data_IF_278641938757
#
_entry.id   IF_278641938757
#
_cell.length_a   1.000
_cell.length_b   1.000
_cell.length_c   1.000
_cell.angle_alpha   90.00
_cell.angle_beta   90.00
_cell.angle_gamma   90.00
#
_symmetry.space_group_name_H-M   'P 1'
#
loop_
_entity.id
_entity.type
_entity.pdbx_description
1 polymer ?
#
# COMPACT_ATOMS: atom_id res chain seq x y z
N UNK A 1 0.06 -0.15 -22.66
CA UNK A 1 1.03 1.32 -22.12
C UNK A 1 1.49 1.93 -20.70
N UNK A 2 2.50 1.47 -20.78
CA UNK A 2 3.43 1.97 -19.15
C UNK A 2 3.21 2.94 -18.73
N UNK A 3 2.39 3.29 -18.06
CA UNK A 3 2.39 4.57 -17.03
C UNK A 3 3.70 5.06 -16.29
N UNK A 4 4.67 5.06 -16.76
CA UNK A 4 5.73 5.52 -16.45
C UNK A 4 6.45 5.87 -17.72
N UNK A 5 6.71 7.27 -18.14
CA UNK A 5 7.66 7.71 -18.85
C UNK A 5 8.97 6.86 -19.63
N UNK A 6 9.12 6.59 -20.08
CA UNK A 6 10.63 5.50 -20.58
C UNK A 6 11.57 6.36 -20.07
N UNK A 7 11.52 7.53 -19.77
CA UNK A 7 12.67 9.00 -19.55
C UNK A 7 12.76 9.37 -18.15
N UNK A 8 12.16 8.48 -17.11
CA UNK A 8 12.60 8.84 -15.84
C UNK A 8 13.22 7.84 -15.18
N UNK A 9 14.96 8.34 -14.95
CA UNK A 9 15.67 7.61 -14.72
C UNK A 9 15.04 6.95 -12.89
N UNK A 10 14.65 7.64 -12.13
CA UNK A 10 14.38 7.48 -11.12
C UNK A 10 12.88 6.40 -10.92
N UNK A 11 12.60 6.22 -12.02
CA UNK A 11 11.58 5.07 -11.98
C UNK A 11 11.58 3.93 -12.81
N UNK A 12 12.76 3.94 -13.30
CA UNK A 12 12.97 2.45 -13.95
C UNK A 12 13.64 1.54 -12.94
N UNK A 13 13.28 1.49 -11.27
CA UNK A 13 14.69 0.62 -10.31
C UNK A 13 13.72 -0.44 -10.88
N UNK A 14 12.63 -0.64 -11.04
CA UNK A 14 12.05 -2.10 -11.19
C UNK A 14 11.88 -2.89 -12.43
N UNK A 15 12.70 -2.05 -13.56
CA UNK A 15 12.24 -2.53 -14.60
C UNK A 15 13.06 -4.07 -14.69
N UNK A 16 12.26 -5.23 -14.74
CA UNK A 16 12.48 -6.89 -15.09
C UNK A 16 12.64 -7.63 -13.98
N UNK A 17 11.47 -6.80 -12.75
CA UNK A 17 11.60 -7.72 -11.90
C UNK A 17 10.17 -8.26 -12.17
N UNK A 18 9.04 -7.74 -12.66
CA UNK A 18 7.42 -8.25 -12.63
C UNK A 18 7.49 -8.41 -14.53
N UNK A 19 6.90 -8.91 -15.01
CA UNK A 19 7.04 -9.04 -16.75
C UNK A 19 6.37 -7.88 -17.15
N UNK A 20 5.54 -6.88 -16.68
CA UNK A 20 5.39 -5.59 -17.11
C UNK A 20 4.07 -5.74 -18.62
N UNK A 21 3.53 -7.56 -18.18
CA UNK A 21 2.49 -7.71 -19.44
C UNK A 21 1.79 -9.29 -18.71
N UNK A 22 0.83 -9.34 -19.19
CA UNK A 22 -0.53 -9.87 -18.54
C UNK A 22 -0.14 -11.90 -19.08
N UNK A 23 1.04 -12.24 -18.36
CA UNK A 23 1.36 -13.65 -18.77
C UNK A 23 1.91 -14.62 -17.30
N UNK A 24 2.07 -15.18 -17.30
CA UNK A 24 2.43 -16.13 -15.98
C UNK A 24 3.68 -16.20 -15.57
N UNK A 25 3.76 -15.92 -14.06
CA UNK A 25 5.15 -16.00 -13.41
C UNK A 25 5.09 -16.46 -12.01
N UNK A 26 6.25 -16.68 -11.59
CA UNK A 26 5.92 -16.90 -10.24
C UNK A 26 7.33 -16.20 -9.67
N UNK A 27 7.55 -15.56 -8.44
CA UNK A 27 8.40 -15.34 -7.37
C UNK A 27 8.68 -15.58 -6.07
N UNK A 28 9.68 -16.17 -5.96
CA UNK A 28 10.31 -16.68 -4.86
C UNK A 28 9.90 -15.54 -3.69
N UNK A 29 10.91 -15.81 -2.42
CA UNK A 29 10.04 -14.91 -1.19
C UNK A 29 10.87 -13.48 -1.75
N UNK A 30 10.38 -12.91 -1.69
CA UNK A 30 11.54 -11.67 -1.55
C UNK A 30 11.67 -10.68 -2.62
N UNK A 31 11.38 -11.53 -3.97
CA UNK A 31 11.49 -11.08 -5.38
C UNK A 31 10.84 -10.20 -5.99
N UNK A 32 10.02 -9.62 -5.31
CA UNK A 32 8.52 -8.69 -6.01
C UNK A 32 9.77 -7.55 -5.55
N UNK A 33 8.96 -6.70 -6.24
CA UNK A 33 9.58 -5.28 -6.23
C UNK A 33 9.10 -4.42 -5.05
N UNK A 34 10.15 -3.73 -4.52
CA UNK A 34 10.44 -3.21 -3.14
C UNK A 34 11.03 -1.83 -2.81
N UNK A 35 9.47 -1.21 -2.44
CA UNK A 35 9.48 -0.32 -1.91
C UNK A 35 10.05 0.29 -0.01
N UNK A 36 10.31 1.11 0.91
CA UNK A 36 10.84 1.29 2.09
C UNK A 36 9.54 2.66 1.96
N UNK A 37 8.49 2.80 2.33
CA UNK A 37 7.56 3.71 2.63
C UNK A 37 7.29 4.14 3.84
N UNK A 38 8.06 5.46 4.32
CA UNK A 38 7.88 5.66 6.17
C UNK A 38 9.02 4.31 6.48
N UNK A 39 8.20 4.13 7.74
CA UNK A 39 9.13 2.92 8.36
C UNK A 39 8.47 1.18 7.73
N UNK A 40 7.86 1.36 6.84
CA UNK A 40 6.59 0.14 6.26
C UNK A 40 7.66 -0.02 4.90
N UNK A 41 7.77 -1.64 5.05
CA UNK A 41 8.83 -2.58 3.53
C UNK A 41 7.06 -3.00 3.11
N UNK A 42 6.90 -2.37 1.76
CA UNK A 42 5.99 -2.93 0.67
C UNK A 42 6.60 -3.63 -0.54
N UNK A 43 6.74 -4.67 -0.44
CA UNK A 43 6.67 -6.00 -2.04
C UNK A 43 5.43 -6.26 -2.76
N UNK A 44 5.34 -5.61 -3.89
CA UNK A 44 4.82 -5.40 -4.51
C UNK A 44 4.93 -6.81 -5.39
N UNK A 45 3.78 -7.70 -5.68
CA UNK A 45 4.02 -9.02 -6.48
C UNK A 45 3.22 -9.06 -7.14
N UNK A 46 2.04 -8.50 -7.57
CA UNK A 46 1.51 -7.98 -9.11
C UNK A 46 1.15 -6.47 -9.26
N UNK A 47 1.15 -5.90 -10.48
CA UNK A 47 0.61 -4.50 -10.68
C UNK A 47 -0.38 -4.59 -11.56
N UNK A 48 -1.10 -3.37 -12.58
CA UNK A 48 -1.57 -3.41 -13.20
C UNK A 48 -1.38 -3.84 -14.53
N UNK A 49 0.24 -3.60 -14.43
CA UNK A 49 0.53 -3.90 -15.91
C UNK A 49 0.28 -5.86 -16.21
N UNK A 50 0.51 -6.49 -15.36
CA UNK A 50 0.27 -7.97 -15.08
C UNK A 50 -1.12 -8.45 -15.00
N UNK A 51 -1.98 -7.00 -14.77
CA UNK A 51 -3.46 -7.94 -14.22
C UNK A 51 -4.55 -6.95 -15.44
N UNK A 52 -4.39 -6.03 -16.31
CA UNK A 52 -4.71 -5.02 -16.96
C UNK A 52 -5.41 -3.97 -16.21
N UNK A 53 -4.97 -3.39 -15.45
CA UNK A 53 -5.32 -2.53 -14.43
C UNK A 53 -6.96 -3.07 -13.43
N UNK A 54 -6.89 -4.18 -13.66
CA UNK A 54 -8.12 -4.62 -12.63
C UNK A 54 -7.61 -4.57 -11.15
N UNK A 55 -6.42 -5.44 -10.99
CA UNK A 55 -5.69 -4.92 -9.41
C UNK A 55 -4.17 -5.07 -9.17
N UNK A 56 -3.58 -4.68 -8.46
CA UNK A 56 -2.09 -4.58 -7.79
C UNK A 56 -2.56 -5.70 -6.59
N UNK A 57 -1.09 -6.19 -6.18
CA UNK A 57 -1.26 -7.23 -5.25
C UNK A 57 0.47 -6.92 -4.14
N UNK A 58 0.27 -7.16 -2.98
CA UNK A 58 1.85 -6.42 -2.54
C UNK A 58 2.16 -7.72 -1.29
N UNK A 59 2.56 -7.47 -0.74
CA UNK A 59 3.01 -7.74 1.03
C UNK A 59 3.50 -5.98 1.76
N UNK A 60 2.99 -6.21 3.10
CA UNK A 60 3.62 -4.71 3.48
C UNK A 60 4.13 -5.53 4.73
N UNK A 61 5.39 -5.16 5.39
CA UNK A 61 5.88 -5.36 6.48
C UNK A 61 6.04 -4.41 7.37
N UNK A 62 5.91 -4.49 8.74
CA UNK A 62 5.99 -3.70 9.39
C UNK A 62 6.14 -3.51 11.08
N UNK A 63 6.55 -2.95 11.29
CA UNK A 63 7.41 -2.85 13.21
C UNK A 63 5.84 -2.26 14.00
N UNK A 64 6.23 -3.12 15.33
CA UNK A 64 5.12 -2.39 16.54
C UNK A 64 5.38 -0.72 16.80
N UNK A 65 4.02 -0.14 16.35
CA UNK A 65 4.15 0.63 16.33
C UNK A 65 3.82 1.92 15.33
N UNK A 66 4.05 1.35 14.36
CA UNK A 66 3.80 1.99 13.40
C UNK A 66 2.23 2.46 12.85
N UNK A 67 2.41 3.57 12.32
CA UNK A 67 0.79 4.11 11.67
C UNK A 67 0.49 4.17 10.42
N UNK A 68 -0.12 4.46 9.84
CA UNK A 68 -0.71 4.93 8.40
C UNK A 68 -1.75 6.14 8.94
N UNK A 69 -1.95 7.29 8.73
CA UNK A 69 -2.63 8.37 9.37
C UNK A 69 -4.27 8.02 8.47
N UNK A 70 -5.22 8.94 9.03
CA UNK A 70 -6.38 8.86 8.12
C UNK A 70 -6.30 9.57 6.77
N UNK A 71 -6.54 8.45 6.29
CA UNK A 71 -6.88 8.71 4.68
C UNK A 71 -7.95 8.33 3.62
N UNK A 72 -7.96 8.42 2.50
CA UNK A 72 -9.27 8.11 1.71
C UNK A 72 -8.86 7.99 0.38
N UNK A 73 -9.09 6.34 -0.31
CA UNK A 73 -8.82 5.96 -1.67
C UNK A 73 -10.44 6.45 -2.13
N UNK A 74 -10.63 7.44 -2.99
CA UNK A 74 -11.58 7.64 -4.07
C UNK A 74 -11.94 6.70 -5.01
N UNK A 75 -11.15 6.02 -5.44
CA UNK A 75 -11.57 5.04 -6.86
C UNK A 75 -10.73 3.71 -6.39
N UNK A 76 -10.27 3.47 -5.26
CA UNK A 76 -9.26 2.07 -5.11
C UNK A 76 -10.06 1.67 -3.53
N UNK A 77 -10.83 0.05 -4.03
CA UNK A 77 -11.38 -0.77 -3.35
C UNK A 77 -9.58 -1.57 -2.96
N UNK A 78 -9.83 -1.96 -1.68
CA UNK A 78 -8.04 -2.36 -1.00
C UNK A 78 -8.55 -3.54 0.11
N UNK A 79 -8.42 -4.36 0.56
CA UNK A 79 -8.45 -5.38 0.86
C UNK A 79 -6.66 -5.83 2.02
N UNK A 80 -6.69 -6.02 3.06
CA UNK A 80 -6.02 -6.57 4.15
C UNK A 80 -6.42 -7.79 4.78
N UNK A 81 -5.61 -9.10 4.82
CA UNK A 81 -5.09 -10.13 5.59
C UNK A 81 -3.81 -10.12 6.12
N UNK A 82 -3.99 -10.39 6.91
CA UNK A 82 -2.77 -10.44 8.23
C UNK A 82 -2.29 -12.09 8.20
N UNK A 83 -1.53 -12.18 7.72
CA UNK A 83 -0.42 -13.17 7.50
C UNK A 83 0.04 -13.40 8.97
N UNK A 84 0.62 -12.38 9.18
CA UNK A 84 1.62 -12.52 11.00
C UNK A 84 1.38 -11.39 11.64
N UNK A 85 1.07 -11.62 12.76
CA UNK A 85 0.80 -10.21 13.67
C UNK A 85 -0.36 -9.60 13.85
N UNK A 86 -0.09 -8.47 14.30
CA UNK A 86 -1.80 -7.95 15.00
C UNK A 86 -1.68 -6.41 14.46
N UNK A 87 -2.89 -5.47 13.77
CA UNK A 87 -2.80 -4.46 13.50
C UNK A 87 -4.83 -4.03 13.70
N UNK A 88 -4.46 -2.71 14.38
CA UNK A 88 -5.82 -1.74 14.57
C UNK A 88 -6.11 -1.39 13.88
N UNK A 89 -7.37 -1.33 13.21
CA UNK A 89 -7.68 -0.52 11.46
C UNK A 89 -8.86 0.25 11.89
N UNK A 90 -8.96 1.62 11.41
CA UNK A 90 -10.07 2.46 11.93
C UNK A 90 -10.89 2.75 10.46
N UNK A 91 -12.58 2.39 10.32
CA UNK A 91 -12.83 2.67 8.95
C UNK A 91 -14.43 3.46 9.72
N UNK A 92 -14.77 5.10 8.58
CA UNK A 92 -15.48 5.63 8.86
C UNK A 92 -16.14 6.20 7.33
N UNK A 93 -17.04 5.81 7.29
CA UNK A 93 -18.08 6.50 6.17
C UNK A 93 -17.87 8.39 6.29
N UNK A 94 -17.99 8.24 7.03
CA UNK A 94 -18.46 9.89 7.23
C UNK A 94 -20.43 10.19 7.66
N UNK A 95 -20.48 9.30 7.54
CA UNK A 95 -22.17 8.75 7.58
C UNK A 95 -22.59 7.66 8.95
N UNK A 96 -22.83 6.73 8.56
CA UNK A 96 -23.61 5.66 10.15
C UNK A 96 -22.40 4.27 10.44
N UNK A 97 -21.55 5.17 9.50
CA UNK A 97 -20.70 3.42 9.93
C UNK A 97 -19.70 3.87 10.33
N UNK A 98 -19.10 3.58 11.18
CA UNK A 98 -17.82 3.64 11.92
C UNK A 98 -17.60 1.92 12.91
N UNK A 99 -16.70 2.04 12.64
CA UNK A 99 -15.73 0.99 12.92
C UNK A 99 -13.95 1.03 13.50
N UNK A 100 -13.66 0.34 14.75
CA UNK A 100 -12.66 -0.16 15.36
C UNK A 100 -12.11 -1.43 15.85
N UNK A 101 -11.26 -2.35 14.65
CA UNK A 101 -11.56 -3.57 14.82
C UNK A 101 -9.83 -3.85 15.15
N UNK A 102 -9.18 -4.31 16.15
CA UNK A 102 -7.93 -5.34 16.01
C UNK A 102 -7.96 -6.50 15.04
N UNK A 103 -7.85 -6.47 14.20
CA UNK A 103 -7.25 -7.98 13.03
C UNK A 103 -5.86 -8.95 13.91
N UNK A 104 -6.06 -10.08 14.04
CA UNK A 104 -4.86 -11.08 14.22
C UNK A 104 -4.51 -11.95 13.15
N UNK A 105 -3.49 -12.75 13.09
CA UNK A 105 -3.29 -13.39 11.86
C UNK A 105 -4.19 -14.37 11.44
N UNK A 106 -4.78 -14.32 10.05
CA UNK A 106 -6.00 -14.78 9.68
C UNK A 106 -7.31 -13.73 9.63
N UNK A 107 -7.18 -13.08 10.27
CA UNK A 107 -8.47 -11.86 9.61
C UNK A 107 -8.28 -11.28 8.29
N UNK A 108 -9.16 -10.83 8.10
CA UNK A 108 -9.54 -10.30 6.98
C UNK A 108 -10.26 -8.84 7.26
N UNK A 109 -9.80 -7.49 6.50
CA UNK A 109 -10.72 -6.33 5.89
C UNK A 109 -10.67 -6.05 4.77
N UNK A 110 -12.07 -5.69 4.75
CA UNK A 110 -12.31 -4.67 3.16
C UNK A 110 -12.37 -3.38 3.39
N UNK A 111 -12.23 -2.50 2.44
CA UNK A 111 -12.17 -0.69 2.48
C UNK A 111 -12.44 -0.81 1.47
N UNK A 112 -13.86 -0.20 0.99
CA UNK A 112 -14.70 0.49 0.08
C UNK A 112 -14.12 1.82 -0.45
N UNK A 113 -14.51 1.66 -1.91
CA UNK A 113 -13.24 3.19 -2.10
C UNK A 113 -14.38 4.27 -1.56
N UNK A 114 -14.04 5.50 -1.41
CA UNK A 114 -14.61 6.55 -0.59
C UNK A 114 -14.45 6.20 1.11
N UNK A 115 -13.77 5.58 1.59
CA UNK A 115 -14.02 5.25 3.22
C UNK A 115 -13.08 5.32 3.55
N UNK A 116 -13.09 6.65 4.55
CA UNK A 116 -12.17 7.06 5.39
C UNK A 116 -11.38 6.03 6.69
N UNK A 117 -9.77 5.58 6.46
CA UNK A 117 -9.47 4.73 7.52
C UNK A 117 -8.12 4.56 7.72
N UNK A 118 -7.80 4.26 8.57
CA UNK A 118 -6.40 4.20 9.09
C UNK A 118 -5.97 2.77 9.69
N UNK A 119 -4.91 2.81 10.26
CA UNK A 119 -3.90 1.09 10.77
C UNK A 119 -2.92 1.78 11.50
N UNK A 120 -2.95 1.38 12.76
CA UNK A 120 -1.99 0.92 13.74
C UNK A 120 -1.15 -0.33 13.72
N UNK A 121 -0.10 -0.54 14.21
CA UNK A 121 0.56 -1.56 14.22
C UNK A 121 0.80 -2.01 15.47
N UNK A 122 0.13 -3.41 15.82
CA UNK A 122 0.19 -3.18 17.11
C UNK A 122 1.06 -4.43 17.67
N UNK A 123 1.77 -4.92 16.77
CA UNK A 123 3.15 -5.99 17.14
C UNK A 123 3.65 -5.84 15.60
N UNK A 124 4.77 -6.38 15.68
CA UNK A 124 5.54 -7.24 14.45
C UNK A 124 4.67 -7.69 13.26
N UNK A 125 4.03 -6.94 11.83
CA UNK A 125 2.70 -7.40 11.32
C UNK A 125 3.49 -7.88 9.77
N UNK A 126 3.57 -8.82 9.26
CA UNK A 126 3.03 -8.89 7.67
C UNK A 126 1.68 -8.80 7.73
N UNK A 127 0.88 -8.25 6.49
CA UNK A 127 0.32 -7.71 5.28
C UNK A 127 0.26 -8.40 4.29
N UNK A 128 -0.98 -9.07 3.77
CA UNK A 128 -1.37 -9.76 2.64
C UNK A 128 -2.23 -8.58 2.13
N UNK A 129 -1.87 -7.48 1.20
CA UNK A 129 -2.81 -6.62 0.63
C UNK A 129 -3.30 -6.71 -0.79
N UNK A 130 -4.27 -6.67 -1.60
CA UNK A 130 -4.61 -5.71 -2.74
C UNK A 130 -5.38 -4.90 -2.52
N UNK A 131 -5.43 -3.83 -4.07
CA UNK A 131 -6.38 -3.03 -4.48
C UNK A 131 -6.29 -2.76 -6.03
N UNK A 132 -7.61 -2.48 -6.10
CA UNK A 132 -8.12 -2.30 -7.51
C UNK A 132 -7.33 -0.72 -8.24
N UNK A 133 -7.76 -0.56 -9.21
CA UNK A 133 -7.37 0.74 -10.16
C UNK A 133 -5.49 1.51 -10.18
N UNK A 134 -4.55 0.49 -9.85
CA UNK A 134 -3.12 0.91 -10.39
C UNK A 134 -2.34 1.24 -9.00
N UNK A 135 -3.25 1.20 -7.77
CA UNK A 135 -3.00 1.94 -6.34
C UNK A 135 -1.80 1.39 -6.05
N UNK A 136 -1.11 0.22 -6.27
CA UNK A 136 0.47 -0.38 -5.93
C UNK A 136 1.15 0.35 -6.26
N UNK A 137 1.13 1.14 -7.38
CA UNK A 137 2.20 2.48 -8.23
C UNK A 137 2.43 3.31 -7.09
N UNK A 138 0.91 3.72 -6.20
CA UNK A 138 1.35 4.83 -5.25
C UNK A 138 2.53 4.33 -4.14
N UNK A 139 2.67 3.04 -4.03
CA UNK A 139 3.95 2.72 -3.45
C UNK A 139 5.48 2.91 -3.95
N UNK A 140 5.12 2.87 -5.22
CA UNK A 140 6.36 2.96 -5.88
C UNK A 140 6.65 4.95 -6.28
N UNK A 141 5.52 5.23 -6.18
CA UNK A 141 5.44 6.91 -6.51
C UNK A 141 6.29 7.38 -5.06
N UNK A 142 5.55 7.38 -3.98
CA UNK A 142 5.82 7.87 -2.76
C UNK A 142 6.91 6.93 -1.87
N UNK A 143 7.65 5.75 -2.63
CA UNK A 143 8.68 5.14 -1.51
C UNK A 143 10.09 5.24 -2.10
N UNK A 144 11.01 5.00 -1.45
CA UNK A 144 12.43 4.94 -2.15
C UNK A 144 12.43 2.98 -2.19
N UNK A 145 13.05 2.78 -3.19
CA UNK A 145 13.58 1.55 -3.80
C UNK A 145 14.23 0.77 -2.87
N UNK A 146 14.14 -0.32 -2.77
CA UNK A 146 15.34 -0.98 -1.75
C UNK A 146 15.40 -2.31 -2.36
N UNK A 147 16.36 -3.54 -1.19
CA UNK A 147 16.68 -4.84 -1.48
C UNK A 147 16.07 -5.41 -0.35
N UNK A 148 15.81 -4.45 0.97
CA UNK A 148 15.71 -5.13 2.11
C UNK A 148 15.35 -5.83 2.24
N UNK A 149 15.09 -7.23 3.30
CA UNK A 149 13.80 -7.93 3.33
C UNK A 149 13.04 -7.86 4.61
N UNK A 150 13.49 -6.60 5.52
CA UNK A 150 12.89 -6.74 6.89
C UNK A 150 12.97 -5.18 6.73
N UNK A 151 11.98 -4.14 7.22
CA UNK A 151 12.06 -2.79 7.52
C UNK A 151 13.14 -2.17 8.24
N UNK A 152 13.91 -1.28 7.68
CA UNK A 152 14.92 -0.68 8.26
C UNK A 152 15.11 0.61 7.99
N UNK A 153 15.02 1.36 8.99
CA UNK A 153 15.03 2.51 9.03
C UNK A 153 13.88 3.36 8.84
N UNK A 154 13.89 4.97 8.45
CA UNK A 154 12.48 5.82 8.01
C UNK A 154 12.88 6.53 7.00
N UNK A 155 11.95 6.20 5.71
CA UNK A 155 11.91 7.17 4.51
C UNK A 155 10.73 7.81 4.61
N UNK A 156 11.14 9.41 4.95
CA UNK A 156 9.93 10.29 4.46
C UNK A 156 9.60 10.93 2.86
N UNK A 157 8.65 10.59 1.99
CA UNK A 157 9.33 11.38 0.58
C UNK A 157 8.62 12.54 0.97
N UNK A 158 9.12 13.59 0.06
CA UNK A 158 8.65 15.32 0.48
C UNK A 158 7.30 15.43 0.15
N UNK A 159 6.81 16.46 0.74
CA UNK A 159 5.24 16.57 0.71
C UNK A 159 4.76 16.64 -0.51
N UNK A 160 5.94 17.25 -1.61
CA UNK A 160 5.64 17.94 -2.99
C UNK A 160 4.99 16.19 -3.82
N UNK A 161 6.14 15.31 -3.47
CA UNK A 161 5.69 14.09 -3.98
C UNK A 161 4.76 13.45 -3.83
N UNK A 162 4.38 13.51 -2.52
CA UNK A 162 3.66 12.88 -1.05
C UNK A 162 1.80 13.55 -2.18
N UNK A 163 2.01 14.37 -2.48
CA UNK A 163 0.89 15.56 -3.05
C UNK A 163 0.57 14.88 -4.43
N UNK A 164 1.31 15.00 -5.12
CA UNK A 164 1.41 14.51 -6.50
C UNK A 164 1.29 13.37 -6.71
N UNK A 165 1.39 12.69 -6.20
CA UNK A 165 1.02 10.76 -5.56
C UNK A 165 -0.19 10.79 -5.22
N UNK A 166 -0.55 11.36 -4.72
CA UNK A 166 -2.58 11.56 -3.86
C UNK A 166 -3.12 12.06 -5.21
N UNK A 167 -2.66 13.28 -5.69
CA UNK A 167 -3.78 13.72 -7.12
C UNK A 167 -3.62 12.66 -7.99
N UNK A 168 -2.52 11.71 -8.40
CA UNK A 168 -2.43 10.59 -9.55
C UNK A 168 -3.07 10.06 -9.16
N UNK A 169 -3.32 9.40 -7.52
CA UNK A 169 -3.92 8.13 -7.45
C UNK A 169 -5.17 7.85 -6.60
N UNK A 170 -5.77 9.31 -6.67
CA UNK A 170 -7.07 9.13 -5.85
C UNK A 170 -7.22 9.17 -4.63
N UNK A 171 -5.52 9.66 -3.80
CA UNK A 171 -5.53 9.31 -2.43
C UNK A 171 -5.27 10.47 -1.72
N UNK A 172 -6.42 10.34 -0.76
CA UNK A 172 -6.03 12.42 0.12
C UNK A 172 -6.00 11.77 1.30
N UNK A 173 -5.50 11.98 1.77
CA UNK A 173 -4.49 12.28 3.44
C UNK A 173 -5.29 13.13 4.42
N UNK A 174 -6.03 13.12 5.58
CA UNK A 174 -6.57 13.54 6.09
C UNK A 174 -6.31 13.80 7.67
N UNK A 175 -4.97 14.62 7.84
CA UNK A 175 -4.62 14.07 9.36
C UNK A 175 -5.23 14.86 10.75
N UNK A 176 -6.28 15.75 9.99
CA UNK A 176 -7.28 16.50 11.17
C UNK A 176 -8.53 15.66 11.38
N UNK A 177 -8.75 14.58 10.28
CA UNK A 177 -9.66 13.73 10.52
C UNK A 177 -9.98 12.72 12.17
N UNK A 178 -10.66 12.82 13.01
CA UNK A 178 -10.62 12.23 13.88
C UNK A 178 -11.97 11.16 14.26
N UNK A 179 -11.60 9.79 13.97
CA UNK A 179 -12.51 9.22 13.97
C UNK A 179 -13.32 8.92 15.39
N UNK A 180 -14.96 8.48 15.34
CA UNK A 180 -15.64 8.47 16.04
C UNK A 180 -15.29 7.26 17.33
N UNK A 181 -15.54 7.11 18.09
CA UNK A 181 -15.08 6.17 18.91
C UNK A 181 -16.19 5.06 19.22
#
# INVERSE_FOLDING_TARGET
MTLFPADDPDKIPFAGVLPAAPRPYVLGEGQGEKSLVFDQLFEILASGDETDDQYGAWTMKARLGDRIPAHVHLKTHEFFYVVDGEITVWMDDQSDYHSRTTLTTGDFAFVPAGIVHAFKIENTTTVFGAGTAGFERFFHAIGRKTDLTEPQGVFVPDFSVMRAAGEKYATVFMPEFSFRD
#
